data_IF_589770113234
#
_entry.id   IF_589770113234
#
_cell.length_a   1.000
_cell.length_b   1.000
_cell.length_c   1.000
_cell.angle_alpha   90.00
_cell.angle_beta   90.00
_cell.angle_gamma   90.00
#
_symmetry.space_group_name_H-M   'P 1'
#
loop_
_entity.id
_entity.type
_entity.pdbx_description
1 polymer ?
#
# COMPACT_ATOMS: atom_id res chain seq x y z
N UNK A 1 7.32 -13.63 0.31
CA UNK A 1 6.16 -13.94 -0.01
C UNK A 1 5.29 -12.99 -0.81
N UNK A 2 4.43 -12.96 -1.84
CA UNK A 2 3.90 -11.95 -2.58
C UNK A 2 2.36 -12.11 -1.84
N UNK A 3 1.99 -10.83 -1.44
CA UNK A 3 0.82 -10.46 -0.64
C UNK A 3 -0.15 -9.59 -1.09
N UNK A 4 -1.19 -9.72 -0.74
CA UNK A 4 -2.41 -8.80 -1.58
C UNK A 4 -2.67 -7.48 -0.42
N UNK A 5 -2.27 -6.21 -0.28
CA UNK A 5 -2.38 -5.52 0.71
C UNK A 5 -2.85 -4.02 0.20
N UNK A 6 -2.86 -2.92 1.42
CA UNK A 6 -3.56 -2.16 0.90
C UNK A 6 -2.57 -0.46 1.01
N UNK A 7 -2.21 0.04 -0.27
CA UNK A 7 -1.43 1.20 0.11
C UNK A 7 -2.22 2.21 0.19
N UNK A 8 -1.18 3.00 0.90
CA UNK A 8 -2.50 4.18 1.37
C UNK A 8 -2.00 5.88 0.83
N UNK A 9 -2.97 5.80 -0.05
CA UNK A 9 -2.59 7.53 -0.01
C UNK A 9 -3.81 8.48 0.16
N UNK A 10 -3.95 9.81 -0.16
CA UNK A 10 -4.79 11.03 0.03
C UNK A 10 -3.80 11.91 0.72
N UNK A 11 -4.96 13.00 1.20
CA UNK A 11 -4.32 13.89 2.22
C UNK A 11 -5.12 14.13 3.97
N UNK A 12 -4.47 15.10 4.13
CA UNK A 12 -4.25 14.83 5.90
C UNK A 12 -6.15 14.71 6.25
N UNK A 13 -6.95 13.85 7.13
CA UNK A 13 -8.10 13.50 6.89
C UNK A 13 -8.89 12.87 5.98
N UNK A 14 -8.12 12.43 4.62
CA UNK A 14 -8.97 11.92 3.74
C UNK A 14 -8.38 11.01 3.14
N UNK A 15 -7.83 9.54 3.87
CA UNK A 15 -7.17 8.40 3.27
C UNK A 15 -8.03 7.92 2.15
N UNK A 16 -7.36 7.64 1.14
CA UNK A 16 -7.55 6.53 -0.02
C UNK A 16 -6.41 5.15 0.36
N UNK A 17 -7.32 4.43 -0.01
CA UNK A 17 -6.41 2.83 0.01
C UNK A 17 -6.79 2.12 -1.67
N UNK A 18 -5.71 1.99 -2.12
CA UNK A 18 -5.51 0.92 -3.48
C UNK A 18 -5.36 -0.45 -3.15
N UNK A 19 -5.58 -1.37 -3.72
CA UNK A 19 -5.49 -2.73 -3.67
C UNK A 19 -3.97 -2.96 -4.23
N UNK A 20 -3.29 -3.68 -3.74
CA UNK A 20 -1.73 -3.74 -4.54
C UNK A 20 -1.48 -5.26 -3.95
N UNK A 21 -0.26 -5.48 -5.05
CA UNK A 21 0.40 -6.76 -5.22
C UNK A 21 1.68 -6.79 -5.14
N UNK A 22 2.28 -6.69 -3.53
CA UNK A 22 3.46 -6.82 -3.70
C UNK A 22 3.74 -7.66 -2.40
N UNK A 23 5.72 -7.88 -2.97
CA UNK A 23 6.66 -8.44 -1.65
C UNK A 23 6.00 -7.99 -0.14
N UNK A 24 6.53 -8.86 0.66
CA UNK A 24 6.05 -8.80 2.47
C UNK A 24 7.10 -8.28 3.19
N UNK A 25 8.10 -8.14 2.14
CA UNK A 25 9.20 -7.28 3.02
C UNK A 25 9.89 -6.02 1.92
N UNK A 26 8.77 -5.27 0.98
CA UNK A 26 8.69 -4.37 0.98
C UNK A 26 7.96 -3.32 1.48
N UNK A 27 8.17 -1.78 1.62
CA UNK A 27 7.38 -0.95 2.32
C UNK A 27 6.23 -0.49 2.10
N UNK A 28 5.06 -0.11 3.18
CA UNK A 28 3.82 -0.29 2.52
C UNK A 28 3.02 1.03 1.60
N UNK A 29 3.85 1.78 1.47
CA UNK A 29 3.39 3.18 0.66
C UNK A 29 5.09 2.92 -0.06
N UNK A 30 5.65 2.09 -0.54
CA UNK A 30 6.90 2.42 -1.45
C UNK A 30 6.45 1.44 -2.37
N UNK A 31 7.70 0.99 -3.16
CA UNK A 31 8.06 0.32 -3.77
C UNK A 31 6.80 -0.77 -4.30
N UNK A 32 5.93 -0.75 -4.87
CA UNK A 32 4.89 -2.00 -5.00
C UNK A 32 5.30 -2.28 -6.68
#
# INVERSE_FOLDING_TARGET
MVVIRLARGGSKKRPHYSIVVADSRMPRDGRF
#
